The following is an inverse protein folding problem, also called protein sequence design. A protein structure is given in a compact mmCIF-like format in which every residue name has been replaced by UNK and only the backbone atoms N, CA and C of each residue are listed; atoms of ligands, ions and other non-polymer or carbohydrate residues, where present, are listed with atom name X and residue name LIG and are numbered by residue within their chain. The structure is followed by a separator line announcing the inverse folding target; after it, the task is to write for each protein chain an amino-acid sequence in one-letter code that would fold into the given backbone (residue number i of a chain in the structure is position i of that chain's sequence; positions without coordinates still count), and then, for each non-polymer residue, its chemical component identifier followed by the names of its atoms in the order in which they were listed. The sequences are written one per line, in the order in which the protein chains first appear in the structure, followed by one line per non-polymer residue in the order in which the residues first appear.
data_IF_481287631403
#
_entry.id   IF_481287631403
#
_cell.length_a   1.000
_cell.length_b   1.000
_cell.length_c   1.000
_cell.angle_alpha   90.00
_cell.angle_beta   90.00
_cell.angle_gamma   90.00
#
_symmetry.space_group_name_H-M   'P 1'
#
loop_
_entity.id
_entity.type
_entity.pdbx_description
1 polymer ?
#
# COMPACT_ATOMS: atom_id res chain seq x y z
N UNK A 1 -20.77 14.24 66.90
CA UNK A 1 -20.13 14.70 66.10
C UNK A 1 -20.14 13.78 65.08
N UNK A 2 -20.50 14.09 63.49
CA UNK A 2 -20.48 13.72 62.44
C UNK A 2 -19.02 14.26 61.67
N UNK A 3 -17.88 12.83 61.56
CA UNK A 3 -17.31 13.71 60.05
C UNK A 3 -17.69 12.85 58.60
N UNK A 4 -18.20 14.58 57.88
CA UNK A 4 -17.81 14.47 56.47
C UNK A 4 -17.66 13.36 55.43
N UNK A 5 -18.70 13.26 54.63
CA UNK A 5 -18.64 12.69 53.23
C UNK A 5 -17.79 13.05 52.44
N UNK A 6 -16.27 12.34 52.04
CA UNK A 6 -15.44 12.77 50.98
C UNK A 6 -14.98 12.01 50.35
N UNK A 7 -14.85 11.04 50.12
CA UNK A 7 -13.93 10.35 49.27
C UNK A 7 -14.53 9.56 47.75
N UNK A 8 -14.39 10.28 46.57
CA UNK A 8 -15.08 10.13 45.65
C UNK A 8 -15.03 9.16 45.09
N UNK A 9 -16.20 8.02 44.84
CA UNK A 9 -16.11 7.23 43.32
C UNK A 9 -15.94 7.48 41.99
N UNK A 10 -14.54 7.61 42.10
CA UNK A 10 -13.37 7.68 40.75
C UNK A 10 -13.33 6.27 39.55
N UNK A 11 -14.41 6.17 38.92
CA UNK A 11 -13.80 5.56 37.49
C UNK A 11 -13.42 4.43 37.25
N UNK A 12 -14.19 3.16 37.43
CA UNK A 12 -13.75 2.45 36.46
C UNK A 12 -14.24 2.61 35.33
N UNK A 13 -12.95 3.05 34.52
CA UNK A 13 -13.71 3.57 33.02
C UNK A 13 -12.34 3.74 31.98
N UNK A 14 -11.99 2.21 32.59
CA UNK A 14 -10.34 2.26 31.30
C UNK A 14 -10.92 1.05 30.48
N UNK A 15 -11.94 0.97 29.56
CA UNK A 15 -11.27 0.45 28.22
C UNK A 15 -11.82 -0.70 27.76
N UNK A 16 -13.21 -1.02 27.82
CA UNK A 16 -13.68 -1.33 26.16
C UNK A 16 -13.01 -1.28 25.43
N UNK A 17 -12.04 -1.81 24.75
CA UNK A 17 -11.63 -1.64 23.57
C UNK A 17 -12.31 -2.42 23.01
N UNK A 18 -13.39 -2.06 22.12
CA UNK A 18 -13.70 -3.10 20.96
C UNK A 18 -12.86 -3.73 20.60
N UNK A 19 -12.11 -4.73 20.97
CA UNK A 19 -11.29 -5.47 19.90
C UNK A 19 -11.85 -5.19 18.32
N UNK A 20 -10.99 -4.30 18.16
CA UNK A 20 -11.26 -3.46 16.39
C UNK A 20 -10.78 -4.50 16.02
N UNK A 21 -12.74 -5.49 15.47
CA UNK A 21 -12.31 -6.27 14.32
C UNK A 21 -11.52 -5.94 13.09
N UNK A 22 -10.78 -6.90 13.07
CA UNK A 22 -9.62 -6.52 12.32
C UNK A 22 -10.12 -6.62 11.07
N UNK A 23 -10.99 -5.93 10.21
CA UNK A 23 -11.64 -6.02 8.90
C UNK A 23 -10.85 -6.94 7.70
N UNK A 24 -10.99 -8.30 8.35
CA UNK A 24 -10.25 -9.55 7.49
C UNK A 24 -9.81 -8.85 5.94
N UNK A 25 -8.61 -8.96 5.94
CA UNK A 25 -7.87 -8.56 4.12
C UNK A 25 -7.99 -9.31 3.63
N UNK A 26 -9.35 -10.15 3.37
CA UNK A 26 -9.42 -11.24 2.80
C UNK A 26 -9.47 -10.94 1.01
N UNK A 27 -10.08 -9.60 0.91
CA UNK A 27 -10.36 -9.22 -0.51
C UNK A 27 -10.02 -7.77 -0.35
N UNK A 28 -8.79 -7.85 -0.65
CA UNK A 28 -7.50 -6.61 -1.10
C UNK A 28 -7.60 -6.21 -3.03
N UNK A 29 -6.93 -5.25 -3.05
CA UNK A 29 -6.35 -4.87 -4.36
C UNK A 29 -5.44 -4.21 -4.63
N UNK A 30 -4.39 -4.37 -4.89
CA UNK A 30 -3.42 -3.69 -4.81
C UNK A 30 -2.79 -3.03 -6.24
N UNK A 31 -2.86 -2.05 -6.35
CA UNK A 31 -2.18 -1.63 -7.52
C UNK A 31 -1.05 -0.76 -7.96
N UNK A 32 -0.46 -0.96 -8.49
CA UNK A 32 1.22 -0.20 -8.57
C UNK A 32 1.38 0.17 -10.00
N UNK A 33 1.07 1.54 -10.16
CA UNK A 33 1.38 2.04 -11.69
C UNK A 33 2.61 3.31 -11.58
N UNK A 34 3.29 2.57 -12.57
CA UNK A 34 4.66 3.18 -12.93
C UNK A 34 3.94 4.35 -14.38
N UNK A 35 4.64 5.64 -14.77
CA UNK A 35 4.42 6.16 -16.08
C UNK A 35 5.53 6.83 -16.21
N UNK A 36 6.01 7.05 -17.45
CA UNK A 36 6.86 7.52 -18.38
C UNK A 36 6.62 8.66 -19.27
N UNK A 37 7.26 9.30 -19.90
CA UNK A 37 6.57 10.19 -21.11
C UNK A 37 6.19 9.09 -22.45
N UNK A 38 6.34 7.76 -22.36
CA UNK A 38 6.00 6.83 -23.77
C UNK A 38 5.71 5.21 -23.39
N UNK A 39 5.75 5.33 -22.20
CA UNK A 39 5.46 4.08 -21.71
C UNK A 39 4.65 4.36 -20.37
N UNK A 40 3.68 3.02 -19.62
CA UNK A 40 2.90 3.01 -18.78
C UNK A 40 3.01 1.50 -18.36
N UNK A 41 3.65 1.16 -17.07
CA UNK A 41 3.03 -0.09 -16.50
C UNK A 41 2.07 0.03 -15.18
N UNK A 42 1.63 -1.35 -15.07
CA UNK A 42 0.92 -1.37 -14.29
C UNK A 42 0.12 -2.46 -13.41
N UNK A 43 0.67 -2.86 -12.41
CA UNK A 43 0.90 -4.06 -11.97
C UNK A 43 -0.36 -3.74 -10.77
N UNK A 44 -1.11 -5.24 -10.64
CA UNK A 44 -2.27 -5.29 -10.01
C UNK A 44 -2.12 -6.63 -9.71
N UNK A 45 -2.46 -6.52 -8.37
CA UNK A 45 -2.38 -7.47 -6.78
C UNK A 45 -3.70 -8.22 -6.57
N UNK A 46 -4.31 -9.18 -6.66
CA UNK A 46 -5.38 -10.07 -6.13
C UNK A 46 -5.59 -10.81 -6.34
N UNK A 47 -6.14 -12.22 -7.08
CA UNK A 47 -6.19 -13.27 -7.08
C UNK A 47 -4.73 -13.60 -7.31
N UNK A 48 -4.50 -13.18 -8.50
CA UNK A 48 -3.56 -13.52 -9.07
C UNK A 48 -2.38 -11.87 -9.48
N UNK A 49 -1.16 -12.17 -10.15
CA UNK A 49 -0.51 -10.85 -10.36
C UNK A 49 -0.77 -10.52 -11.56
N UNK A 50 -1.48 -9.36 -12.19
CA UNK A 50 -1.62 -9.07 -13.70
C UNK A 50 -0.86 -8.27 -14.02
N UNK A 51 0.17 -7.64 -14.99
CA UNK A 51 1.43 -6.58 -15.51
C UNK A 51 0.84 -6.51 -16.81
N UNK A 52 0.23 -4.91 -16.68
CA UNK A 52 -0.23 -4.62 -17.67
C UNK A 52 1.15 -3.25 -18.11
N UNK A 53 1.49 -3.79 -19.30
CA UNK A 53 2.05 -2.83 -20.09
C UNK A 53 1.59 -2.19 -20.96
N UNK A 54 2.14 -0.80 -21.34
CA UNK A 54 1.44 0.41 -22.69
C UNK A 54 2.65 0.91 -23.11
N UNK A 55 2.98 1.01 -24.65
CA UNK A 55 3.57 1.59 -25.05
C UNK A 55 2.61 2.29 -25.96
N UNK A 56 3.66 3.59 -26.84
CA UNK A 56 2.62 4.34 -27.81
C UNK A 56 1.99 3.43 -28.96
N UNK A 57 2.83 1.76 -29.02
CA UNK A 57 2.21 1.19 -30.37
C UNK A 57 2.19 -0.17 -29.82
N UNK A 58 2.35 -0.14 -28.70
CA UNK A 58 1.83 -1.71 -28.26
C UNK A 58 1.09 -1.82 -26.83
N UNK A 59 0.47 -2.89 -26.34
CA UNK A 59 -0.21 -3.38 -25.28
C UNK A 59 -0.03 -4.34 -24.97
N UNK A 60 0.93 -5.32 -23.74
CA UNK A 60 0.88 -6.24 -23.60
C UNK A 60 -0.22 -6.87 -22.03
N UNK A 61 -0.44 -8.21 -21.55
CA UNK A 61 -0.78 -8.26 -20.21
C UNK A 61 -0.32 -9.87 -20.12
N UNK A 62 0.09 -9.45 -18.54
CA UNK A 62 1.01 -10.97 -17.94
C UNK A 62 0.56 -11.20 -16.76
N UNK A 63 0.32 -12.69 -16.66
CA UNK A 63 -0.27 -12.88 -15.45
C UNK A 63 0.78 -14.08 -15.07
N UNK A 64 0.62 -13.54 -13.51
CA UNK A 64 1.30 -14.76 -12.45
C UNK A 64 0.67 -15.25 -11.47
N UNK A 65 0.57 -16.45 -11.14
CA UNK A 65 0.22 -17.40 -9.86
C UNK A 65 1.32 -16.48 -8.45
N UNK A 66 0.32 -16.10 -7.42
CA UNK A 66 0.60 -16.14 -6.30
C UNK A 66 0.59 -17.08 -5.51
N UNK A 67 1.80 -17.45 -4.80
CA UNK A 67 2.05 -18.49 -3.85
C UNK A 67 1.30 -17.88 -2.43
N UNK A 68 1.02 -19.07 -1.86
CA UNK A 68 0.46 -19.08 -0.38
C UNK A 68 1.11 -18.17 1.02
N UNK A 69 2.54 -18.65 0.73
CA UNK A 69 3.56 -17.93 1.50
C UNK A 69 3.71 -16.02 0.81
N UNK A 70 3.63 -15.62 0.01
CA UNK A 70 3.52 -14.46 -0.60
C UNK A 70 2.33 -13.71 -0.38
N UNK A 71 1.11 -14.10 -0.32
CA UNK A 71 -0.36 -13.70 -0.15
C UNK A 71 -0.62 -13.14 1.65
N UNK A 72 0.42 -14.30 2.32
CA UNK A 72 0.60 -14.14 3.91
C UNK A 72 1.23 -13.09 3.89
N UNK A 73 2.67 -12.73 3.51
CA UNK A 73 3.62 -11.89 3.47
C UNK A 73 3.02 -10.52 3.13
N UNK A 74 2.05 -10.44 1.92
CA UNK A 74 1.20 -9.37 1.64
C UNK A 74 0.22 -8.81 2.49
N UNK A 75 -0.50 -9.82 3.31
CA UNK A 75 -1.86 -9.53 4.14
C UNK A 75 -1.04 -8.24 5.18
N UNK A 76 0.48 -9.14 5.76
CA UNK A 76 1.05 -8.58 6.41
C UNK A 76 1.84 -7.14 6.47
N UNK A 77 1.81 -6.63 5.56
CA UNK A 77 2.71 -5.96 4.80
C UNK A 77 1.10 -4.88 5.00
N UNK A 78 0.12 -4.88 4.60
CA UNK A 78 -0.64 -4.08 4.74
C UNK A 78 -1.55 -3.93 6.36
N UNK A 79 -1.45 -5.18 6.72
CA UNK A 79 -1.79 -4.56 8.31
C UNK A 79 -1.07 -3.80 9.26
N UNK A 80 0.04 -3.45 8.51
CA UNK A 80 1.28 -2.39 9.24
C UNK A 80 0.86 -0.79 8.23
N UNK A 81 0.24 -0.66 7.81
CA UNK A 81 -0.26 0.57 7.17
C UNK A 81 -1.48 1.35 7.40
N UNK A 82 -1.14 2.62 7.78
CA UNK A 82 -2.22 3.53 7.67
C UNK A 82 -2.91 3.72 6.18
N UNK A 83 -4.13 3.05 5.58
CA UNK A 83 -4.30 3.77 4.85
C UNK A 83 -4.58 4.97 4.41
N UNK A 84 -5.06 5.21 5.73
CA UNK A 84 -6.14 6.93 5.81
C UNK A 84 -4.64 8.06 5.61
N UNK A 85 -3.66 7.21 6.08
CA UNK A 85 -2.26 8.40 5.47
C UNK A 85 -1.61 8.42 4.12
N UNK A 86 -2.09 7.33 3.42
CA UNK A 86 -1.28 7.17 1.69
C UNK A 86 -1.97 8.36 1.16
N UNK A 87 -2.46 9.43 1.19
CA UNK A 87 -2.41 10.36 0.06
C UNK A 87 -1.36 11.30 0.98
N UNK A 88 -1.32 11.37 2.16
CA UNK A 88 -0.13 12.48 2.51
C UNK A 88 1.04 11.95 2.75
N UNK A 89 1.43 10.53 2.05
CA UNK A 89 2.93 10.71 2.31
C UNK A 89 3.61 11.30 1.20
N UNK A 90 5.16 11.51 1.63
CA UNK A 90 5.77 12.84 0.94
C UNK A 90 7.24 12.03 0.60
N UNK A 91 6.57 12.12 -1.19
CA UNK A 91 8.09 11.49 -1.82
C UNK A 91 9.11 11.76 -0.97
N UNK A 92 10.71 11.38 -1.00
CA UNK A 92 11.25 11.03 -0.51
C UNK A 92 12.51 12.21 -1.70
N UNK A 93 11.74 11.79 -2.90
CA UNK A 93 12.73 13.09 -3.62
C UNK A 93 11.49 13.35 -4.83
N UNK A 94 11.99 14.11 -5.64
CA UNK A 94 11.27 14.79 -7.28
C UNK A 94 12.20 14.35 -8.04
N UNK A 95 12.89 13.59 -8.13
CA UNK A 95 13.28 12.77 -9.84
C UNK A 95 12.90 13.21 -11.06
N UNK A 96 11.49 12.48 -10.65
CA UNK A 96 10.15 12.44 -11.36
C UNK A 96 10.01 13.75 -12.12
N UNK A 97 9.82 14.55 -11.55
CA UNK A 97 9.83 16.16 -12.36
C UNK A 97 10.90 16.54 -13.30
N UNK A 98 12.44 16.42 -12.96
CA UNK A 98 13.46 16.41 -13.94
C UNK A 98 13.27 15.12 -14.98
N UNK A 99 12.99 14.65 -15.28
CA UNK A 99 12.78 13.14 -16.03
C UNK A 99 13.66 12.32 -15.68
N UNK A 100 14.15 12.39 -14.50
CA UNK A 100 15.17 11.60 -13.55
C UNK A 100 14.46 9.97 -12.88
N UNK A 101 13.62 10.09 -13.29
CA UNK A 101 12.71 8.72 -12.52
C UNK A 101 11.40 8.66 -13.50
N UNK A 102 11.13 7.69 -13.27
CA UNK A 102 9.47 7.53 -13.12
C UNK A 102 7.82 7.68 -12.46
N UNK A 103 7.52 8.36 -12.91
CA UNK A 103 6.57 8.63 -11.76
C UNK A 103 5.38 7.14 -11.61
N UNK A 104 5.51 7.54 -10.42
CA UNK A 104 5.09 6.14 -9.55
C UNK A 104 3.88 6.47 -8.18
N UNK A 105 2.52 5.73 -8.63
CA UNK A 105 1.82 5.38 -7.12
C UNK A 105 1.13 4.35 -6.84
N UNK A 106 0.88 3.92 -5.69
CA UNK A 106 0.15 2.99 -5.32
C UNK A 106 -1.12 3.34 -4.83
N UNK A 107 -2.05 2.39 -5.47
CA UNK A 107 -3.15 2.32 -4.83
C UNK A 107 -3.41 1.12 -4.02
N UNK A 108 -4.76 0.83 -2.80
CA UNK A 108 -4.73 -0.07 -2.37
C UNK A 108 -6.70 0.01 -2.11
N UNK A 109 -7.12 -0.90 -2.36
CA UNK A 109 -9.10 -1.22 -2.60
C UNK A 109 -8.91 -1.84 -1.25
N UNK A 110 -9.65 -1.90 -0.20
CA UNK A 110 -10.17 -3.28 0.58
C UNK A 110 -11.98 -2.88 1.07
N UNK A 111 -12.36 -4.17 0.66
CA UNK A 111 -13.70 -4.00 0.20
C UNK A 111 -14.47 -3.09 -0.61
N UNK A 112 -14.71 -1.97 -0.25
CA UNK A 112 -15.63 -0.65 -0.65
C UNK A 112 -14.73 0.85 -0.66
N UNK A 113 -13.30 0.29 -0.10
CA UNK A 113 -13.06 1.56 0.01
C UNK A 113 -11.69 1.61 -0.63
N UNK A 114 -11.07 2.44 -1.21
CA UNK A 114 -9.78 2.60 -2.11
C UNK A 114 -9.25 3.66 -0.85
N UNK A 115 -8.04 3.91 -1.59
CA UNK A 115 -6.87 4.50 -0.96
C UNK A 115 -5.70 4.65 -1.54
N UNK A 116 -5.21 5.82 -2.52
CA UNK A 116 -4.21 5.92 -3.12
C UNK A 116 -2.88 7.07 -2.57
N UNK A 117 -1.91 6.45 -2.88
CA UNK A 117 -0.77 7.52 -2.90
C UNK A 117 -0.77 8.55 -3.05
N UNK A 118 0.35 9.85 -2.76
CA UNK A 118 0.73 10.50 -3.30
C UNK A 118 1.62 10.10 -4.68
N UNK A 119 1.96 11.20 -5.83
CA UNK A 119 3.11 10.65 -6.65
C UNK A 119 4.45 10.42 -6.62
N UNK A 120 5.31 9.83 -6.71
CA UNK A 120 6.57 9.82 -5.87
C UNK A 120 7.85 9.08 -6.75
N UNK A 121 9.00 8.97 -6.74
CA UNK A 121 9.94 8.35 -8.23
C UNK A 121 9.96 6.89 -7.65
N UNK A 122 9.56 6.63 -8.80
CA UNK A 122 9.54 4.70 -9.23
C UNK A 122 11.12 4.40 -8.76
N UNK A 123 11.31 3.54 -7.43
CA UNK A 123 12.77 2.62 -7.16
C UNK A 123 12.78 3.88 -5.90
N UNK A 124 12.06 5.01 -5.45
CA UNK A 124 12.68 5.67 -4.35
C UNK A 124 10.80 5.84 -3.66
N UNK A 125 10.34 4.91 -3.08
CA UNK A 125 9.00 5.33 -2.52
C UNK A 125 9.22 5.80 -1.22
N UNK A 126 7.75 6.53 -0.44
CA UNK A 126 8.05 6.91 0.77
C UNK A 126 8.28 5.54 2.00
N UNK A 127 9.27 5.80 3.22
CA UNK A 127 9.83 5.14 4.03
C UNK A 127 8.29 4.32 4.05
N UNK A 128 7.19 4.38 4.57
CA UNK A 128 6.26 4.05 5.43
C UNK A 128 5.19 2.81 4.32
N UNK A 129 5.71 3.04 2.87
CA UNK A 129 5.19 1.84 1.77
C UNK A 129 6.05 1.20 1.57
N UNK A 130 7.64 1.23 1.62
CA UNK A 130 8.45 1.25 0.74
C UNK A 130 8.68 -0.80 0.74
N UNK A 131 8.72 -1.42 1.77
CA UNK A 131 8.38 -2.76 2.00
C UNK A 131 7.24 -3.07 1.58
N UNK A 132 6.44 -2.62 1.17
CA UNK A 132 4.99 -3.22 0.26
C UNK A 132 5.26 -2.97 -1.14
N UNK A 133 6.10 -1.80 -1.87
CA UNK A 133 6.22 -1.64 -2.89
C UNK A 133 7.09 -2.36 -3.16
N UNK A 134 8.39 -2.73 -2.34
CA UNK A 134 9.56 -3.78 -3.20
C UNK A 134 9.18 -4.58 -2.97
N UNK A 135 8.07 -5.64 -1.95
CA UNK A 135 7.69 -6.63 -1.95
C UNK A 135 7.19 -6.93 -3.57
N UNK A 136 5.87 -6.36 -3.68
CA UNK A 136 4.99 -5.78 -4.75
C UNK A 136 6.31 -6.28 -6.31
N UNK A 137 7.07 -5.68 -6.52
CA UNK A 137 7.85 -5.31 -7.41
C UNK A 137 8.82 -7.20 -7.66
N UNK A 138 9.28 -7.39 -6.74
CA UNK A 138 9.65 -8.49 -6.67
C UNK A 138 9.08 -9.56 -6.57
N UNK A 139 8.02 -9.52 -6.24
CA UNK A 139 6.98 -10.59 -6.80
C UNK A 139 6.43 -10.74 -8.13
N UNK A 140 5.68 -9.71 -8.90
CA UNK A 140 5.72 -8.96 -10.40
C UNK A 140 6.23 -9.45 -11.14
N UNK A 141 7.82 -10.24 -10.80
CA UNK A 141 8.77 -10.88 -12.14
C UNK A 141 9.67 -9.72 -12.17
N UNK A 142 10.54 -9.75 -13.06
CA UNK A 142 11.55 -8.77 -13.21
C UNK A 142 11.24 -6.91 -13.96
N UNK A 143 10.72 -6.62 -13.61
CA UNK A 143 10.58 -5.17 -13.38
C UNK A 143 12.12 -4.26 -13.69
N UNK A 144 13.29 -4.41 -12.76
CA UNK A 144 14.22 -4.42 -12.86
C UNK A 144 15.64 -5.36 -12.72
N UNK A 145 15.62 -6.04 -13.56
CA UNK A 145 16.98 -6.74 -13.87
C UNK A 145 17.90 -6.29 -15.14
N UNK A 146 18.06 -5.34 -15.19
CA UNK A 146 19.00 -4.40 -15.93
C UNK A 146 19.91 -3.85 -15.28
N UNK A 147 20.66 -3.84 -14.68
CA UNK A 147 21.85 -2.96 -14.40
C UNK A 147 23.15 -3.62 -15.45
#
# INVERSE_FOLDING_TARGET
MIPKIGAALFLMFFLNFPLSSQEGLDDYIIEYRTITRGMSERIVVKEKIFIYHSTRNSKTTDSLEIKDEQRARLVKLLEGLSFKGLPYLKAPSDKRLADAAAHAKLKISIKKRAYESSGFDHGNPPEEIRDLVEYILNISGPAQKKQ
#
